data_IF_328769951525
#
_entry.id   IF_328769951525
#
_cell.length_a   1.000
_cell.length_b   1.000
_cell.length_c   1.000
_cell.angle_alpha   90.00
_cell.angle_beta   90.00
_cell.angle_gamma   90.00
#
_symmetry.space_group_name_H-M   'P 1'
#
loop_
_entity.id
_entity.type
_entity.pdbx_description
1 polymer ?
#
# COMPACT_ATOMS: atom_id res chain seq x y z
N UNK A 1 42.87 -22.50 -42.88
CA UNK A 1 43.43 -23.49 -41.99
C UNK A 1 44.08 -21.99 -40.77
N UNK A 2 43.40 -22.57 -39.41
CA UNK A 2 44.22 -22.42 -38.27
C UNK A 2 42.90 -22.60 -37.18
N UNK A 3 42.65 -23.46 -36.56
CA UNK A 3 41.87 -23.53 -35.14
C UNK A 3 42.55 -22.83 -34.04
N UNK A 4 42.01 -22.12 -33.34
CA UNK A 4 42.17 -22.40 -31.58
C UNK A 4 41.00 -22.43 -30.68
N UNK A 5 41.21 -23.35 -29.98
CA UNK A 5 40.21 -23.65 -29.01
C UNK A 5 40.19 -23.50 -28.08
N UNK A 6 39.52 -22.56 -26.86
CA UNK A 6 39.82 -23.11 -25.29
C UNK A 6 38.22 -22.61 -25.38
N UNK A 7 38.24 -23.59 -23.76
CA UNK A 7 37.00 -23.94 -23.19
C UNK A 7 36.45 -23.62 -22.12
N UNK A 8 35.37 -24.27 -21.49
CA UNK A 8 34.06 -24.07 -20.32
C UNK A 8 34.95 -22.55 -19.50
N UNK A 9 33.98 -22.52 -18.40
CA UNK A 9 32.42 -23.25 -18.24
C UNK A 9 31.58 -21.86 -17.49
N UNK A 10 30.04 -21.96 -17.18
CA UNK A 10 29.55 -21.97 -16.15
C UNK A 10 27.82 -22.49 -17.10
N UNK A 11 26.84 -23.13 -16.43
CA UNK A 11 25.68 -23.61 -16.33
C UNK A 11 25.54 -21.75 -15.70
N UNK A 12 23.57 -21.87 -16.21
CA UNK A 12 22.17 -21.76 -15.28
C UNK A 12 21.77 -21.06 -15.89
N UNK A 13 20.96 -22.59 -16.89
CA UNK A 13 19.55 -22.94 -16.38
C UNK A 13 18.35 -21.57 -15.76
N UNK A 14 18.22 -21.17 -17.54
CA UNK A 14 16.31 -20.38 -17.69
C UNK A 14 15.68 -20.91 -17.60
N UNK A 15 14.77 -21.21 -16.43
CA UNK A 15 13.29 -22.36 -16.60
C UNK A 15 12.70 -21.41 -16.99
N UNK A 16 11.79 -22.12 -18.20
CA UNK A 16 10.90 -21.54 -19.32
C UNK A 16 9.74 -22.58 -18.96
N UNK A 17 9.16 -21.95 -18.03
CA UNK A 17 7.83 -23.28 -17.66
C UNK A 17 6.55 -22.74 -18.55
N UNK A 18 6.51 -24.21 -19.52
CA UNK A 18 5.63 -23.63 -20.11
C UNK A 18 4.50 -24.63 -20.27
N UNK A 19 3.41 -24.76 -19.25
CA UNK A 19 2.58 -25.35 -19.10
C UNK A 19 1.58 -25.80 -20.16
N UNK A 20 1.19 -26.66 -20.65
CA UNK A 20 0.17 -26.65 -21.78
C UNK A 20 -1.00 -27.38 -20.63
N UNK A 21 -1.98 -26.96 -21.45
CA UNK A 21 -3.39 -27.37 -20.48
C UNK A 21 -3.32 -29.12 -21.18
N UNK A 22 -3.81 -29.77 -20.36
CA UNK A 22 -4.39 -31.48 -20.97
C UNK A 22 -5.87 -31.01 -20.32
N UNK A 23 -6.63 -31.62 -21.24
CA UNK A 23 -8.19 -31.27 -21.00
C UNK A 23 -8.31 -33.16 -20.71
N UNK A 24 -8.91 -33.17 -19.45
CA UNK A 24 -9.74 -34.77 -19.78
C UNK A 24 -10.99 -34.77 -18.62
N UNK A 25 -12.58 -34.94 -19.58
CA UNK A 25 -13.16 -35.05 -18.62
C UNK A 25 -14.01 -35.77 -17.36
N UNK A 26 -14.37 -35.23 -16.61
CA UNK A 26 -15.15 -36.21 -15.14
C UNK A 26 -16.28 -36.39 -15.29
N UNK A 27 -16.85 -36.99 -14.65
CA UNK A 27 -18.65 -37.15 -15.00
C UNK A 27 -19.05 -36.61 -13.90
N UNK A 28 -20.30 -36.13 -13.49
CA UNK A 28 -21.34 -35.98 -12.47
C UNK A 28 -21.92 -36.95 -11.99
N UNK A 29 -22.03 -36.66 -10.21
CA UNK A 29 -22.77 -37.70 -9.91
C UNK A 29 -23.38 -36.67 -8.57
N UNK A 30 -25.04 -36.66 -9.02
CA UNK A 30 -26.08 -36.17 -7.82
C UNK A 30 -26.59 -37.35 -7.15
N UNK A 31 -26.06 -37.08 -5.45
CA UNK A 31 -27.26 -38.07 -4.76
C UNK A 31 -28.14 -36.92 -3.88
N UNK A 32 -28.76 -36.72 -4.46
CA UNK A 32 -30.43 -36.20 -3.40
C UNK A 32 -30.40 -37.13 -2.03
N UNK A 33 -31.00 -37.13 -0.89
CA UNK A 33 -31.40 -37.48 0.29
C UNK A 33 -32.03 -36.63 1.54
N UNK A 34 -33.24 -36.50 1.12
CA UNK A 34 -34.59 -35.59 2.11
C UNK A 34 -34.20 -35.92 3.97
N UNK A 35 -35.28 -35.02 3.88
CA UNK A 35 -35.34 -34.65 5.20
C UNK A 35 -36.44 -35.53 6.57
N UNK A 36 -36.07 -35.13 7.55
CA UNK A 36 -36.78 -35.71 8.30
C UNK A 36 -36.94 -34.71 9.71
N UNK A 37 -38.04 -33.80 9.86
CA UNK A 37 -38.39 -33.25 11.08
C UNK A 37 -38.30 -33.75 12.36
N UNK A 38 -38.06 -33.31 13.72
CA UNK A 38 -37.85 -33.54 15.15
C UNK A 38 -38.14 -32.48 15.85
N UNK A 39 -39.72 -32.00 16.05
CA UNK A 39 -39.53 -31.09 16.81
C UNK A 39 -39.84 -31.63 18.53
N UNK A 40 -38.60 -31.10 19.60
CA UNK A 40 -39.38 -31.41 20.14
C UNK A 40 -39.49 -29.83 21.29
N UNK A 41 -40.74 -30.04 22.17
CA UNK A 41 -40.68 -28.36 22.79
C UNK A 41 -40.57 -28.54 24.52
N UNK A 42 -39.86 -27.94 24.68
CA UNK A 42 -39.68 -27.84 26.71
C UNK A 42 -39.53 -26.01 26.83
N UNK A 43 -40.57 -25.51 27.17
CA UNK A 43 -40.38 -24.49 28.31
C UNK A 43 -39.35 -24.24 29.07
N UNK A 44 -39.10 -23.24 29.66
CA UNK A 44 -38.44 -23.29 31.31
C UNK A 44 -37.50 -22.26 31.65
N UNK A 45 -38.06 -20.72 31.84
CA UNK A 45 -37.44 -19.74 32.40
C UNK A 45 -36.06 -19.08 32.72
N UNK A 46 -36.66 -17.56 32.69
CA UNK A 46 -35.50 -16.67 33.14
C UNK A 46 -34.72 -16.33 33.95
N UNK A 47 -33.34 -15.36 34.05
CA UNK A 47 -32.79 -14.52 35.10
C UNK A 47 -31.63 -14.54 34.59
N UNK A 48 -30.54 -13.64 34.71
CA UNK A 48 -30.98 -12.35 34.33
C UNK A 48 -29.24 -11.70 34.18
N UNK A 49 -28.87 -10.56 33.59
CA UNK A 49 -28.06 -10.07 33.79
C UNK A 49 -26.44 -9.90 33.26
N UNK A 50 -25.89 -8.95 32.70
CA UNK A 50 -24.37 -9.11 32.04
C UNK A 50 -24.20 -8.55 30.61
N UNK A 51 -24.94 -8.04 29.82
CA UNK A 51 -25.38 -7.67 28.02
C UNK A 51 -23.96 -6.59 28.03
N UNK A 52 -22.48 -7.64 28.01
CA UNK A 52 -21.71 -6.76 26.54
C UNK A 52 -22.60 -6.87 25.23
N UNK A 53 -22.67 -6.02 24.61
CA UNK A 53 -23.26 -5.78 23.30
C UNK A 53 -21.78 -5.95 22.41
N UNK A 54 -21.68 -7.24 22.60
CA UNK A 54 -20.93 -7.96 21.38
C UNK A 54 -22.16 -8.38 20.46
N UNK A 55 -22.36 -7.43 19.12
CA UNK A 55 -23.01 -8.01 18.01
C UNK A 55 -22.62 -9.84 17.97
N UNK A 56 -23.62 -10.90 18.27
CA UNK A 56 -23.31 -12.06 17.83
C UNK A 56 -23.58 -12.13 15.94
N UNK A 57 -22.94 -11.37 15.18
CA UNK A 57 -23.25 -11.63 13.54
C UNK A 57 -22.26 -12.78 13.52
N UNK A 58 -22.68 -13.55 13.22
CA UNK A 58 -21.84 -15.16 12.59
C UNK A 58 -21.06 -14.55 11.25
N UNK A 59 -20.00 -15.12 11.32
CA UNK A 59 -18.95 -14.41 10.03
C UNK A 59 -19.78 -15.32 8.80
N UNK A 60 -19.85 -14.48 7.95
CA UNK A 60 -19.92 -14.68 6.55
C UNK A 60 -19.25 -14.76 5.75
N UNK A 61 -18.72 -15.41 4.91
CA UNK A 61 -17.61 -15.82 4.29
C UNK A 61 -18.56 -15.21 2.83
N UNK A 62 -17.48 -14.68 1.98
CA UNK A 62 -18.09 -14.19 0.43
C UNK A 62 -18.84 -13.01 0.96
N UNK A 63 -19.15 -12.42 1.86
CA UNK A 63 -20.00 -11.42 1.97
C UNK A 63 -19.53 -10.59 3.00
N UNK A 64 -20.64 -9.17 3.28
CA UNK A 64 -19.96 -7.85 3.75
C UNK A 64 -18.98 -6.98 3.10
N UNK A 65 -18.68 -6.44 3.85
CA UNK A 65 -17.36 -4.67 3.07
C UNK A 65 -16.25 -5.33 3.36
N UNK A 66 -15.74 -6.08 3.94
CA UNK A 66 -13.90 -6.49 4.47
C UNK A 66 -13.31 -7.01 3.02
N UNK A 67 -11.82 -6.41 2.74
CA UNK A 67 -11.31 -7.01 1.63
C UNK A 67 -10.17 -7.60 2.33
N UNK A 68 -9.44 -8.73 2.12
CA UNK A 68 -7.95 -9.18 2.75
C UNK A 68 -7.98 -9.93 1.47
N UNK A 69 -6.71 -9.03 1.27
CA UNK A 69 -5.52 -9.82 0.37
C UNK A 69 -4.67 -10.94 1.19
N UNK A 70 -4.74 -12.18 0.96
CA UNK A 70 -3.70 -13.40 1.56
C UNK A 70 -2.69 -13.91 0.91
N UNK A 71 -1.66 -14.37 1.17
CA UNK A 71 -0.79 -14.96 0.32
C UNK A 71 -0.65 -16.71 0.95
N UNK A 72 -0.49 -17.48 0.61
CA UNK A 72 -0.03 -18.97 0.70
C UNK A 72 1.42 -19.05 0.73
N UNK A 73 1.69 -20.03 1.10
CA UNK A 73 2.87 -20.29 1.25
C UNK A 73 3.72 -20.84 0.50
N UNK A 74 3.46 -21.63 -1.05
CA UNK A 74 3.19 -21.38 -2.20
C UNK A 74 3.60 -20.13 -2.58
N UNK A 75 3.14 -19.23 -2.20
CA UNK A 75 3.07 -17.73 -3.02
C UNK A 75 1.98 -17.56 -3.62
N UNK A 76 0.70 -18.53 -3.89
CA UNK A 76 -0.51 -17.94 -4.05
C UNK A 76 -0.80 -16.99 -3.52
N UNK A 77 -1.54 -16.06 -4.28
CA UNK A 77 -2.50 -14.68 -3.75
C UNK A 77 -4.06 -14.85 -3.36
N UNK A 78 -5.02 -14.75 -2.55
CA UNK A 78 -6.38 -15.20 -2.86
C UNK A 78 -7.09 -13.70 -2.46
N UNK A 79 -8.27 -13.09 -2.98
CA UNK A 79 -9.00 -12.45 -1.95
C UNK A 79 -9.85 -13.41 -1.13
N UNK A 80 -10.28 -12.84 0.04
CA UNK A 80 -11.54 -13.38 1.19
C UNK A 80 -12.21 -11.75 1.15
N UNK A 81 -13.60 -12.13 1.97
CA UNK A 81 -14.43 -11.17 2.04
C UNK A 81 -15.17 -11.72 3.06
N UNK A 82 -15.66 -10.93 4.26
CA UNK A 82 -16.47 -11.29 5.18
C UNK A 82 -16.77 -9.89 5.91
N UNK A 83 -17.90 -10.29 6.69
CA UNK A 83 -19.16 -8.76 7.37
C UNK A 83 -18.03 -8.58 8.42
N UNK A 84 -17.01 -9.70 9.15
CA UNK A 84 -16.37 -8.71 10.42
C UNK A 84 -15.11 -9.55 10.42
N UNK A 85 -13.78 -8.52 11.34
CA UNK A 85 -12.50 -9.11 11.16
C UNK A 85 -12.45 -9.17 12.73
N UNK A 86 -14.06 -9.35 13.40
CA UNK A 86 -13.74 -9.97 15.05
C UNK A 86 -14.16 -11.09 15.47
N UNK A 87 -15.49 -11.15 14.73
CA UNK A 87 -16.29 -12.91 14.96
C UNK A 87 -14.91 -14.34 14.18
N UNK A 88 -14.45 -15.15 15.13
CA UNK A 88 -14.13 -16.14 14.76
C UNK A 88 -13.27 -16.18 13.70
N UNK A 89 -12.55 -17.19 13.76
CA UNK A 89 -11.15 -16.99 12.92
C UNK A 89 -11.58 -17.79 11.49
N UNK A 90 -10.73 -17.12 10.42
CA UNK A 90 -10.91 -17.81 9.05
C UNK A 90 -10.26 -18.43 8.60
N UNK A 91 -9.96 -19.14 7.64
CA UNK A 91 -9.60 -20.31 6.60
C UNK A 91 -9.56 -20.04 5.57
N UNK A 92 -8.50 -20.12 4.41
CA UNK A 92 -8.30 -19.94 3.24
C UNK A 92 -8.62 -20.89 1.72
N UNK A 93 -9.25 -22.11 2.66
CA UNK A 93 -10.32 -22.48 1.71
C UNK A 93 -11.61 -21.94 1.24
N UNK A 94 -11.85 -20.90 2.13
CA UNK A 94 -13.11 -20.07 1.88
C UNK A 94 -12.79 -18.56 1.03
N UNK A 95 -11.87 -18.67 0.73
CA UNK A 95 -11.72 -17.17 -0.76
C UNK A 95 -12.59 -17.22 -1.53
N UNK A 96 -13.18 -15.84 -1.91
CA UNK A 96 -13.80 -15.89 -3.14
C UNK A 96 -13.14 -15.95 -4.68
N UNK A 97 -12.08 -16.14 -4.39
CA UNK A 97 -10.95 -16.01 -6.06
C UNK A 97 -9.69 -16.14 -5.49
N UNK A 98 -8.79 -16.85 -6.34
CA UNK A 98 -7.53 -17.16 -6.57
C UNK A 98 -7.26 -15.65 -7.49
N UNK A 99 -5.86 -14.81 -7.43
CA UNK A 99 -5.33 -13.54 -7.99
C UNK A 99 -4.63 -14.39 -9.57
N UNK A 100 -4.59 -14.09 -10.33
CA UNK A 100 -3.91 -14.15 -11.58
C UNK A 100 -2.51 -13.89 -11.49
N UNK A 101 -1.64 -13.43 -10.94
CA UNK A 101 -0.65 -13.06 -10.67
C UNK A 101 -0.40 -12.71 -8.76
N UNK A 102 0.89 -12.69 -8.42
CA UNK A 102 1.15 -12.29 -7.04
C UNK A 102 1.71 -10.94 -6.79
N UNK A 103 2.34 -10.49 -5.73
CA UNK A 103 2.89 -9.32 -4.97
C UNK A 103 2.10 -8.23 -5.63
N UNK A 104 0.61 -7.99 -5.21
CA UNK A 104 -0.37 -7.28 -5.68
C UNK A 104 0.07 -6.03 -4.19
N UNK A 105 0.12 -4.84 -4.95
CA UNK A 105 -0.61 -3.75 -3.74
C UNK A 105 -1.75 -3.08 -3.94
N UNK A 106 -2.87 -3.04 -3.00
CA UNK A 106 -3.82 -3.05 -3.43
C UNK A 106 -4.31 -1.18 -2.94
N UNK A 107 -5.03 -0.42 -3.67
CA UNK A 107 -5.62 0.93 -2.94
C UNK A 107 -7.13 0.92 -2.70
N UNK A 108 -7.59 1.81 -2.17
CA UNK A 108 -8.94 1.98 -2.32
C UNK A 108 -9.68 3.10 -2.37
N UNK A 109 -10.99 3.22 -2.74
CA UNK A 109 -11.56 4.37 -3.02
C UNK A 109 -12.66 4.07 -2.39
N UNK A 110 -14.07 4.35 -2.21
CA UNK A 110 -15.04 4.24 -1.46
C UNK A 110 -15.56 2.52 -1.78
N UNK A 111 -16.22 1.99 -2.75
CA UNK A 111 -16.45 1.07 -2.74
C UNK A 111 -15.24 0.08 -3.87
N UNK A 112 -14.25 0.16 -4.25
CA UNK A 112 -13.68 0.17 -5.35
C UNK A 112 -12.16 -0.01 -4.58
N UNK A 113 -12.26 -1.71 -4.79
CA UNK A 113 -10.37 -1.74 -4.38
C UNK A 113 -9.98 -2.21 -5.98
N UNK A 114 -8.37 -1.49 -6.07
CA UNK A 114 -7.40 -1.85 -7.01
C UNK A 114 -6.36 -2.03 -6.52
N UNK A 115 -5.65 -3.54 -6.87
CA UNK A 115 -4.41 -3.94 -7.10
C UNK A 115 -3.54 -3.81 -8.17
N UNK A 116 -2.65 -3.48 -7.77
CA UNK A 116 -1.28 -3.51 -8.78
C UNK A 116 -0.02 -4.48 -8.89
N UNK A 117 0.24 -4.55 -9.87
CA UNK A 117 1.41 -5.43 -9.61
C UNK A 117 2.77 -4.63 -10.45
N UNK A 118 3.76 -4.43 -9.55
CA UNK A 118 4.91 -3.90 -10.92
C UNK A 118 6.18 -4.85 -11.10
N UNK A 119 5.90 -4.92 -12.79
CA UNK A 119 6.93 -6.06 -13.20
C UNK A 119 7.89 -5.34 -13.66
N UNK A 120 9.14 -4.71 -12.90
CA UNK A 120 10.27 -4.02 -13.56
C UNK A 120 10.13 -3.18 -14.80
N UNK A 121 10.96 -3.83 -15.66
CA UNK A 121 11.02 -3.44 -17.15
C UNK A 121 9.65 -3.40 -17.97
N UNK A 122 8.70 -4.63 -17.71
CA UNK A 122 7.36 -4.67 -18.41
C UNK A 122 5.61 -3.61 -17.99
N UNK A 123 5.14 -3.86 -18.54
CA UNK A 123 3.72 -3.12 -18.11
C UNK A 123 3.64 -3.75 -17.01
N UNK A 124 3.25 -3.13 -16.02
CA UNK A 124 2.31 -3.53 -15.03
C UNK A 124 1.15 -4.01 -14.88
N UNK A 125 0.52 -4.94 -14.25
CA UNK A 125 -0.84 -5.19 -13.87
C UNK A 125 -1.74 -4.83 -13.07
N UNK A 126 -2.78 -4.66 -13.64
CA UNK A 126 -4.07 -4.51 -12.48
C UNK A 126 -4.98 -4.68 -12.46
N UNK A 127 -6.20 -5.13 -11.30
CA UNK A 127 -7.14 -5.98 -11.46
C UNK A 127 -7.89 -4.94 -10.30
N UNK A 128 -9.26 -5.33 -10.99
CA UNK A 128 -10.29 -4.68 -10.10
C UNK A 128 -10.97 -4.86 -9.43
N UNK A 129 -11.78 -4.94 -8.65
CA UNK A 129 -12.67 -5.68 -7.52
C UNK A 129 -13.84 -4.00 -7.35
N UNK A 130 -15.31 -4.43 -7.20
CA UNK A 130 -16.22 -3.76 -6.80
C UNK A 130 -17.08 -3.95 -5.30
N UNK A 131 -17.14 -3.37 -4.30
CA UNK A 131 -18.51 -3.87 -3.55
C UNK A 131 -19.34 -3.57 -3.85
N UNK A 132 -20.62 -4.23 -3.83
CA UNK A 132 -22.09 -3.96 -4.22
C UNK A 132 -23.28 -3.77 -3.23
N UNK A 133 -22.76 -4.86 -2.06
CA UNK A 133 -23.51 -4.94 -1.26
C UNK A 133 -22.72 -5.62 0.30
N UNK A 134 -23.48 -5.66 0.93
CA UNK A 134 -23.34 -6.66 2.27
C UNK A 134 -23.30 -8.10 1.80
N UNK A 135 -24.39 -8.65 1.12
CA UNK A 135 -24.87 -9.64 0.76
C UNK A 135 -24.94 -10.31 -0.30
N UNK A 136 -23.69 -9.71 -1.20
CA UNK A 136 -23.23 -10.29 -2.77
C UNK A 136 -21.49 -10.39 -2.76
N UNK A 137 -20.74 -10.86 -2.95
CA UNK A 137 -19.53 -10.86 -3.50
C UNK A 137 -18.88 -9.87 -4.04
N UNK A 138 -17.98 -9.54 -3.47
CA UNK A 138 -16.97 -8.44 -5.12
C UNK A 138 -17.69 -8.79 -6.37
N UNK A 139 -17.82 -7.62 -7.08
CA UNK A 139 -18.31 -7.52 -8.68
C UNK A 139 -16.86 -7.57 -9.07
N UNK A 140 -16.27 -8.28 -10.31
CA UNK A 140 -15.13 -7.94 -10.64
C UNK A 140 -14.97 -6.99 -11.93
N UNK A 141 -14.59 -6.14 -11.74
CA UNK A 141 -13.97 -5.20 -12.64
C UNK A 141 -13.20 -5.54 -14.14
N UNK A 142 -12.25 -6.52 -13.38
CA UNK A 142 -11.09 -7.17 -14.42
C UNK A 142 -10.05 -6.91 -14.61
N UNK A 143 -8.62 -7.05 -15.62
CA UNK A 143 -7.89 -7.24 -15.47
C UNK A 143 -7.90 -5.63 -16.18
N UNK A 144 -6.53 -5.06 -16.08
CA UNK A 144 -6.07 -3.83 -16.57
C UNK A 144 -3.89 -4.22 -17.41
N UNK A 145 -3.74 -3.28 -17.90
CA UNK A 145 -2.54 -3.07 -18.00
C UNK A 145 -1.74 -1.66 -17.99
N UNK A 146 -1.24 -1.64 -17.68
CA UNK A 146 -0.16 -0.69 -17.20
C UNK A 146 1.52 -0.09 -18.13
N UNK A 147 0.53 0.34 -19.32
CA UNK A 147 1.65 0.14 -20.43
C UNK A 147 3.11 1.06 -20.25
N UNK A 148 2.66 2.30 -19.30
CA UNK A 148 3.51 3.17 -18.86
C UNK A 148 4.17 2.77 -17.77
N UNK A 149 3.91 1.39 -16.75
CA UNK A 149 4.03 1.64 -16.21
C UNK A 149 4.13 2.38 -14.34
N UNK A 150 4.73 2.26 -13.40
CA UNK A 150 4.21 2.98 -12.19
C UNK A 150 5.39 2.36 -10.84
N UNK A 151 5.42 3.58 -10.62
CA UNK A 151 6.73 3.66 -9.58
C UNK A 151 5.72 4.65 -8.31
N UNK A 152 4.63 5.28 -8.17
CA UNK A 152 3.92 5.67 -7.57
C UNK A 152 2.48 6.08 -8.07
N UNK A 153 1.85 6.02 -7.10
CA UNK A 153 0.37 5.87 -7.56
C UNK A 153 -0.79 6.57 -6.49
N UNK A 154 -2.01 6.70 -6.79
CA UNK A 154 -3.03 7.25 -5.72
C UNK A 154 -4.75 7.48 -6.50
N UNK A 155 -5.43 8.00 -6.06
CA UNK A 155 -6.22 8.38 -6.77
C UNK A 155 -6.65 9.85 -6.54
N UNK A 156 -6.94 10.75 -7.49
CA UNK A 156 -7.23 12.30 -7.83
C UNK A 156 -8.60 12.08 -8.41
N UNK A 157 -9.76 12.72 -8.36
CA UNK A 157 -11.29 13.16 -8.69
C UNK A 157 -11.79 11.86 -8.96
N UNK A 158 -11.57 10.99 -8.09
CA UNK A 158 -12.52 9.27 -8.07
C UNK A 158 -11.51 8.59 -9.07
N UNK A 159 -10.52 8.78 -9.94
CA UNK A 159 -9.71 8.33 -11.06
C UNK A 159 -8.86 7.48 -9.90
N UNK A 160 -8.18 6.52 -10.91
CA UNK A 160 -6.43 5.60 -10.15
C UNK A 160 -5.79 7.07 -11.16
N UNK A 161 -4.75 6.73 -10.09
CA UNK A 161 -3.52 7.92 -11.26
C UNK A 161 -2.62 6.92 -10.78
N UNK A 162 -1.61 6.68 -11.77
CA UNK A 162 -0.64 6.82 -12.04
C UNK A 162 0.63 6.81 -12.49
N UNK A 163 1.82 6.74 -12.13
CA UNK A 163 3.17 7.76 -12.62
C UNK A 163 4.31 6.53 -12.40
N UNK A 164 5.45 7.21 -13.35
CA UNK A 164 7.09 6.58 -13.35
C UNK A 164 7.76 8.05 -13.66
N UNK A 165 8.89 8.09 -13.29
CA UNK A 165 9.72 9.09 -13.60
C UNK A 165 10.98 8.20 -14.54
N UNK A 166 11.51 8.77 -15.76
CA UNK A 166 13.05 8.68 -16.11
C UNK A 166 12.59 8.40 -17.69
N UNK A 167 11.50 9.35 -18.39
CA UNK A 167 11.09 9.12 -19.69
C UNK A 167 11.89 9.85 -20.30
N UNK A 168 11.82 8.79 -21.42
CA UNK A 168 13.23 9.85 -22.56
C UNK A 168 12.39 10.49 -23.70
N UNK A 169 12.85 11.66 -24.22
CA UNK A 169 12.02 12.37 -25.20
C UNK A 169 11.73 11.36 -26.30
N UNK A 170 10.90 12.10 -27.68
CA UNK A 170 11.02 12.00 -29.21
C UNK A 170 12.68 11.91 -29.65
N UNK A 171 13.10 13.24 -29.47
CA UNK A 171 14.15 13.30 -30.08
C UNK A 171 15.68 13.12 -28.99
N UNK A 172 14.92 12.43 -28.12
CA UNK A 172 16.77 11.53 -26.97
C UNK A 172 17.66 12.88 -26.84
N UNK A 173 16.48 13.62 -26.42
CA UNK A 173 17.78 14.57 -25.51
C UNK A 173 17.41 15.50 -24.48
N UNK A 174 16.24 14.40 -23.67
CA UNK A 174 14.99 14.24 -22.35
C UNK A 174 15.58 13.29 -21.80
N UNK A 175 15.98 12.86 -20.92
CA UNK A 175 15.45 11.74 -20.15
C UNK A 175 14.80 11.97 -18.65
N UNK A 176 14.61 12.93 -18.39
CA UNK A 176 13.91 13.53 -16.93
C UNK A 176 12.01 13.56 -16.95
N UNK A 177 11.57 12.96 -18.19
CA UNK A 177 10.64 13.03 -18.25
C UNK A 177 9.25 11.98 -17.26
N UNK A 178 7.96 12.61 -16.56
CA UNK A 178 7.60 11.73 -15.83
C UNK A 178 6.22 11.63 -16.36
N UNK A 179 5.79 10.17 -16.48
CA UNK A 179 4.56 10.07 -17.48
C UNK A 179 3.30 9.74 -16.55
N UNK A 180 2.35 10.49 -16.30
CA UNK A 180 1.32 9.71 -15.78
C UNK A 180 0.21 9.54 -16.50
N UNK A 181 -0.55 8.30 -15.89
CA UNK A 181 -1.28 7.94 -16.81
C UNK A 181 -3.05 7.82 -15.66
N UNK A 182 -4.10 8.55 -16.63
CA UNK A 182 -5.05 8.40 -15.76
C UNK A 182 -6.23 7.74 -15.95
N UNK A 183 -6.74 6.63 -15.19
CA UNK A 183 -7.63 5.74 -15.69
C UNK A 183 -9.31 5.77 -14.92
N UNK A 184 -10.12 5.81 -15.40
CA UNK A 184 -11.58 5.93 -15.27
C UNK A 184 -11.95 4.52 -14.81
N UNK A 185 -12.60 4.57 -13.46
CA UNK A 185 -12.73 3.14 -12.67
C UNK A 185 -14.81 3.45 -12.90
N UNK A 186 -15.07 1.90 -13.73
CA UNK A 186 -16.83 2.10 -14.22
C UNK A 186 -17.00 0.93 -13.50
N UNK A 187 -18.44 0.66 -13.85
CA UNK A 187 -18.99 -0.73 -13.56
C UNK A 187 -18.49 -1.58 -14.79
N UNK A 188 -18.14 -1.17 -15.94
CA UNK A 188 -17.46 -2.07 -16.96
C UNK A 188 -16.01 -2.35 -17.09
N UNK A 189 -15.44 -1.84 -15.90
CA UNK A 189 -13.71 -2.07 -15.67
C UNK A 189 -12.87 -0.50 -15.77
N UNK A 190 -11.63 -0.79 -15.29
CA UNK A 190 -10.58 0.52 -15.34
C UNK A 190 -10.03 0.86 -16.66
N UNK A 191 -10.25 1.74 -16.78
CA UNK A 191 -9.99 2.13 -18.58
C UNK A 191 -9.34 2.93 -18.61
N UNK A 192 -7.91 3.08 -19.49
CA UNK A 192 -6.91 4.10 -19.40
C UNK A 192 -8.29 5.50 -20.16
N UNK A 193 -7.53 6.48 -19.92
CA UNK A 193 -8.69 7.61 -20.28
C UNK A 193 -7.55 8.58 -21.12
N UNK A 194 -6.21 8.45 -20.44
CA UNK A 194 -4.74 9.54 -21.14
C UNK A 194 -4.11 9.18 -21.00
N UNK A 195 -2.82 9.55 -21.04
CA UNK A 195 -1.59 9.47 -20.78
C UNK A 195 -0.72 11.09 -20.99
N UNK A 196 -0.46 11.47 -19.62
CA UNK A 196 0.66 12.49 -19.81
C UNK A 196 1.79 12.69 -19.20
N UNK A 197 2.83 13.56 -20.67
CA UNK A 197 4.48 13.45 -19.84
C UNK A 197 4.48 14.96 -19.40
N UNK A 198 5.03 14.90 -17.96
CA UNK A 198 5.39 16.67 -17.83
C UNK A 198 7.23 16.19 -17.96
N UNK A 199 7.91 17.43 -17.93
CA UNK A 199 9.49 17.36 -18.19
C UNK A 199 9.78 17.91 -16.78
N UNK A 200 10.53 17.34 -15.65
CA UNK A 200 10.84 17.43 -14.77
C UNK A 200 12.17 18.62 -14.11
N UNK A 201 13.01 18.59 -14.74
CA UNK A 201 14.27 19.43 -14.58
C UNK A 201 13.74 21.25 -14.72
N UNK A 202 12.74 21.46 -15.44
CA UNK A 202 12.58 22.61 -15.39
C UNK A 202 11.99 22.72 -14.20
N UNK A 203 10.58 22.11 -13.23
CA UNK A 203 9.91 22.70 -12.46
C UNK A 203 10.50 23.61 -11.50
N UNK A 204 12.19 23.07 -11.11
CA UNK A 204 12.38 23.71 -9.70
C UNK A 204 13.43 24.72 -10.01
N UNK A 205 14.24 24.85 -11.82
CA UNK A 205 15.59 25.33 -12.18
C UNK A 205 16.73 24.76 -11.50
N UNK A 206 16.55 23.96 -10.59
CA UNK A 206 18.21 23.46 -9.76
C UNK A 206 18.90 22.33 -10.27
N UNK A 207 18.41 21.81 -11.86
CA UNK A 207 19.09 21.03 -12.28
C UNK A 207 19.84 19.02 -12.12
N UNK A 208 18.07 19.12 -11.43
CA UNK A 208 17.65 17.45 -10.96
C UNK A 208 16.69 17.35 -11.59
N UNK A 209 16.30 16.21 -11.91
CA UNK A 209 14.91 15.62 -12.52
C UNK A 209 14.21 15.43 -11.17
N UNK A 210 12.95 15.15 -11.11
CA UNK A 210 12.01 15.12 -10.16
C UNK A 210 11.57 13.41 -10.32
N UNK A 211 11.72 12.95 -8.71
CA UNK A 211 10.81 11.62 -8.79
C UNK A 211 9.52 12.29 -8.19
N UNK A 212 8.57 11.50 -8.54
CA UNK A 212 7.01 12.01 -7.57
C UNK A 212 6.97 10.74 -6.76
N UNK A 213 6.17 11.23 -5.55
CA UNK A 213 5.66 10.39 -4.41
C UNK A 213 4.81 11.24 -4.14
N UNK A 214 3.63 10.12 -3.00
CA UNK A 214 2.22 10.02 -3.27
C UNK A 214 1.51 10.98 -4.35
N UNK A 215 0.24 10.48 -4.29
CA UNK A 215 -0.96 11.18 -5.31
C UNK A 215 -1.64 11.73 -4.59
N UNK A 216 -2.12 12.76 -3.57
CA UNK A 216 -3.36 12.97 -2.81
C UNK A 216 -3.95 14.08 -3.66
N UNK A 217 -4.94 14.10 -3.68
CA UNK A 217 -6.53 14.80 -4.22
C UNK A 217 -6.62 15.83 -3.20
N UNK A 218 -6.81 17.01 -3.77
CA UNK A 218 -6.99 18.09 -2.95
C UNK A 218 -7.90 18.34 -2.84
N UNK A 219 -9.05 17.67 -3.48
CA UNK A 219 -10.48 18.32 -3.19
C UNK A 219 -11.16 19.36 -4.18
N UNK A 220 -10.21 20.57 -4.54
CA UNK A 220 -10.40 21.08 -5.83
C UNK A 220 -9.80 20.97 -7.20
N UNK A 221 -9.91 20.31 -7.79
CA UNK A 221 -9.59 19.79 -8.83
C UNK A 221 -7.95 19.72 -9.35
N UNK A 222 -7.31 19.91 -8.11
CA UNK A 222 -5.84 19.76 -8.01
C UNK A 222 -5.24 18.61 -7.38
N UNK A 223 -4.08 17.96 -7.38
CA UNK A 223 -3.49 17.06 -6.19
C UNK A 223 -2.38 17.59 -5.94
N UNK A 224 -1.91 16.87 -4.74
CA UNK A 224 -0.73 16.90 -3.90
C UNK A 224 0.39 15.63 -4.53
N UNK A 225 1.53 15.81 -4.54
CA UNK A 225 2.83 15.42 -5.25
C UNK A 225 4.03 15.65 -4.56
N UNK A 226 4.71 14.81 -3.49
CA UNK A 226 5.75 14.65 -2.78
C UNK A 226 7.09 15.14 -4.39
N UNK A 227 8.15 16.25 -4.05
CA UNK A 227 8.96 15.49 -5.46
C UNK A 227 10.66 15.43 -5.21
N UNK A 228 10.77 14.43 -5.45
CA UNK A 228 12.67 14.38 -4.84
C UNK A 228 13.40 14.84 -6.13
N UNK A 229 14.15 15.66 -5.55
CA UNK A 229 15.19 16.37 -6.95
C UNK A 229 16.40 15.07 -6.83
N UNK A 230 16.88 14.83 -7.47
CA UNK A 230 17.86 13.85 -7.78
C UNK A 230 18.43 13.53 -9.14
N UNK A 231 19.79 13.12 -9.23
CA UNK A 231 20.44 13.26 -10.66
C UNK A 231 19.54 11.75 -10.98
N UNK A 232 19.85 11.26 -12.34
CA UNK A 232 18.91 10.26 -13.62
C UNK A 232 19.53 9.51 -13.00
N UNK A 233 19.07 8.10 -12.89
CA UNK A 233 19.55 6.81 -12.01
C UNK A 233 18.31 5.89 -12.81
N UNK A 234 19.31 5.16 -13.75
CA UNK A 234 18.45 4.14 -14.64
C UNK A 234 19.26 2.36 -14.45
N UNK A 235 18.66 1.48 -13.82
CA UNK A 235 19.26 0.72 -13.15
C UNK A 235 19.31 -0.59 -14.29
N UNK A 236 18.74 -0.06 -15.41
CA UNK A 236 18.68 -1.24 -16.84
C UNK A 236 17.70 -0.58 -17.97
N UNK A 237 17.89 -0.91 -19.00
CA UNK A 237 17.38 -0.47 -20.30
C UNK A 237 15.98 -0.87 -20.17
N UNK A 238 15.13 0.78 -20.11
CA UNK A 238 13.07 0.58 -20.41
C UNK A 238 12.76 0.55 -18.44
N UNK A 239 14.05 0.18 -17.53
CA UNK A 239 13.76 0.51 -16.00
C UNK A 239 12.39 1.85 -15.51
N UNK A 240 12.52 2.83 -16.37
CA UNK A 240 12.54 3.84 -16.08
C UNK A 240 13.58 5.15 -15.43
N UNK A 241 13.07 5.96 -14.23
CA UNK A 241 14.02 6.46 -13.01
C UNK A 241 13.81 6.09 -12.34
N UNK A 242 14.58 6.14 -10.92
CA UNK A 242 13.99 6.22 -9.87
C UNK A 242 14.92 7.31 -9.15
N UNK A 243 15.25 7.32 -7.81
CA UNK A 243 15.92 8.22 -7.21
C UNK A 243 17.92 8.10 -7.17
N UNK A 244 18.29 8.98 -7.40
CA UNK A 244 19.85 9.05 -7.98
C UNK A 244 20.34 9.86 -7.01
N UNK A 245 21.41 10.30 -7.01
CA UNK A 245 22.27 10.77 -6.10
C UNK A 245 21.51 12.43 -6.15
N UNK A 246 20.93 12.96 -5.16
CA UNK A 246 20.43 13.78 -3.93
C UNK A 246 21.55 14.87 -3.78
N UNK A 247 21.30 16.04 -4.65
CA UNK A 247 22.02 17.40 -4.45
C UNK A 247 21.85 18.32 -3.15
N UNK A 248 20.32 18.29 -2.81
CA UNK A 248 20.06 18.64 -1.59
C UNK A 248 19.28 17.91 -0.84
N UNK A 249 19.57 17.34 0.03
CA UNK A 249 19.50 16.23 1.12
C UNK A 249 18.46 16.82 2.32
N UNK A 250 18.83 17.91 2.31
CA UNK A 250 17.96 19.01 3.03
C UNK A 250 17.06 19.50 3.05
N UNK A 251 16.03 19.42 2.30
CA UNK A 251 15.05 19.84 1.86
C UNK A 251 13.59 18.89 0.80
N UNK A 252 12.51 19.43 1.48
CA UNK A 252 11.53 18.70 1.14
C UNK A 252 10.49 20.07 0.09
N UNK A 253 10.19 18.89 -1.17
CA UNK A 253 9.30 20.07 -1.97
C UNK A 253 8.04 18.90 -1.78
N UNK A 254 7.06 19.83 -2.25
CA UNK A 254 5.35 19.30 -2.38
C UNK A 254 5.17 20.13 -3.58
N UNK A 255 4.61 19.48 -5.14
CA UNK A 255 3.96 20.39 -6.17
C UNK A 255 2.51 20.12 -5.43
N UNK A 256 1.71 21.15 -6.18
CA UNK A 256 0.28 21.38 -6.41
C UNK A 256 0.14 21.17 -7.74
N UNK A 257 -0.71 20.25 -8.37
CA UNK A 257 -0.77 20.37 -9.73
C UNK A 257 -2.35 19.81 -10.55
N UNK A 258 -3.00 20.47 -11.24
CA UNK A 258 -3.88 20.27 -11.78
C UNK A 258 -4.08 18.80 -12.54
N UNK A 259 -5.38 18.55 -13.24
CA UNK A 259 -5.13 17.39 -13.96
C UNK A 259 -4.56 17.09 -15.80
N UNK A 260 -4.28 18.64 -15.53
CA UNK A 260 -3.15 19.13 -16.81
C UNK A 260 -1.17 18.87 -16.78
N UNK A 261 -1.72 18.58 -15.59
CA UNK A 261 -0.11 18.63 -14.64
C UNK A 261 0.07 19.92 -14.80
N UNK A 262 -0.07 20.77 -15.31
CA UNK A 262 0.68 22.55 -14.77
C UNK A 262 0.47 22.55 -13.19
N UNK A 263 2.44 22.86 -13.39
CA UNK A 263 2.27 23.08 -11.65
C UNK A 263 2.39 24.33 -11.15
N UNK A 264 0.79 24.32 -10.34
CA UNK A 264 0.38 25.57 -9.64
C UNK A 264 1.33 26.08 -8.36
N UNK A 265 1.78 25.14 -7.88
CA UNK A 265 2.64 25.70 -6.88
C UNK A 265 3.34 24.76 -6.75
N UNK A 266 4.75 24.87 -5.92
CA UNK A 266 5.92 24.33 -5.31
C UNK A 266 5.98 25.09 -3.61
N UNK A 267 5.27 23.79 -2.92
CA UNK A 267 5.81 24.63 -1.40
C UNK A 267 7.25 23.58 -1.00
N UNK A 268 8.36 23.96 -0.50
CA UNK A 268 9.44 24.20 -0.41
C UNK A 268 9.73 23.97 1.39
N UNK A 269 9.99 23.53 1.94
CA UNK A 269 11.03 23.94 3.16
C UNK A 269 12.47 23.13 3.44
N UNK A 270 13.31 23.14 3.91
CA UNK A 270 14.61 22.51 4.55
C UNK A 270 14.59 22.40 5.88
N UNK A 271 13.94 21.98 6.88
CA UNK A 271 13.77 21.72 8.25
C UNK A 271 13.54 20.33 7.97
N UNK A 272 13.20 19.30 7.37
CA UNK A 272 13.15 17.79 6.95
C UNK A 272 13.71 17.57 5.78
N UNK A 273 14.09 16.17 5.47
CA UNK A 273 14.52 15.57 3.78
C UNK A 273 13.43 15.43 3.27
N UNK A 274 13.57 14.84 1.93
CA UNK A 274 12.55 14.51 0.93
C UNK A 274 10.97 13.65 1.46
N UNK A 275 10.18 13.93 0.79
CA UNK A 275 9.40 12.75 1.75
C UNK A 275 9.34 11.62 0.69
N UNK A 276 9.26 10.44 0.72
CA UNK A 276 9.85 9.67 -0.54
C UNK A 276 10.24 8.20 0.88
N UNK A 277 9.49 7.58 1.24
CA UNK A 277 9.56 6.08 1.52
C UNK A 277 10.30 5.23 0.49
N UNK A 278 11.05 4.23 0.62
CA UNK A 278 11.73 3.39 -0.24
C UNK A 278 11.59 1.81 0.06
N UNK A 279 11.06 1.26 -1.22
CA UNK A 279 11.43 0.08 -0.98
C UNK A 279 11.93 -0.39 -2.39
N UNK A 280 12.94 -0.63 -2.63
CA UNK A 280 13.55 -0.82 -3.88
C UNK A 280 13.52 0.04 -4.99
N UNK A 281 13.08 -0.36 -6.36
CA UNK A 281 12.79 1.09 -6.73
C UNK A 281 11.44 1.92 -6.73
N UNK A 282 10.68 1.45 -5.80
CA UNK A 282 9.11 1.97 -5.19
C UNK A 282 9.68 3.03 -4.41
N UNK A 283 8.64 4.25 -4.13
CA UNK A 283 8.53 5.07 -3.61
C UNK A 283 7.30 5.03 -2.71
N UNK A 284 7.09 4.85 -1.87
CA UNK A 284 6.24 4.69 -0.45
C UNK A 284 5.84 6.32 -0.44
N UNK A 285 4.48 6.27 0.07
CA UNK A 285 3.84 7.60 0.59
C UNK A 285 4.16 8.32 1.71
N UNK A 286 3.93 9.35 1.39
CA UNK A 286 4.53 10.16 2.89
C UNK A 286 3.92 11.87 2.61
N UNK A 287 3.12 12.10 2.18
CA UNK A 287 2.36 13.17 2.38
C UNK A 287 0.62 12.53 2.26
N UNK A 288 0.01 13.42 3.11
CA UNK A 288 -1.27 12.90 3.69
C UNK A 288 -2.58 13.92 3.80
N UNK A 289 -3.57 14.28 3.29
CA UNK A 289 -4.44 15.19 3.66
C UNK A 289 -5.33 14.37 5.18
N UNK A 290 -5.71 15.37 5.74
CA UNK A 290 -6.36 14.78 6.41
C UNK A 290 -8.19 15.48 6.42
N UNK A 291 -8.99 15.09 7.26
CA UNK A 291 -10.49 15.18 7.00
C UNK A 291 -10.69 16.88 7.26
N UNK A 292 -10.24 17.88 7.73
CA UNK A 292 -10.02 19.14 7.86
C UNK A 292 -9.02 19.68 6.81
N UNK A 293 -8.33 18.97 6.35
CA UNK A 293 -7.55 19.58 4.82
C UNK A 293 -6.65 19.57 5.02
N UNK A 294 -5.65 19.79 6.63
CA UNK A 294 -4.48 19.64 6.63
C UNK A 294 -3.93 18.71 5.80
N UNK A 295 -2.70 19.07 5.64
CA UNK A 295 -1.17 18.25 4.53
C UNK A 295 -0.45 18.07 5.85
N UNK A 296 -0.14 16.87 6.03
CA UNK A 296 1.28 16.38 6.53
C UNK A 296 1.94 15.99 5.50
N UNK A 297 3.26 16.16 5.74
CA UNK A 297 4.48 15.50 4.90
C UNK A 297 5.41 15.05 5.81
N UNK A 298 5.87 13.75 5.96
CA UNK A 298 6.38 13.17 6.36
C UNK A 298 7.74 13.11 5.32
N UNK A 299 9.08 12.88 6.71
CA UNK A 299 10.34 12.40 5.58
C UNK A 299 11.21 11.58 6.62
N UNK A 300 11.17 10.28 6.39
CA UNK A 300 12.09 9.17 6.86
C UNK A 300 13.22 9.54 6.99
N UNK A 301 13.77 10.95 6.37
CA UNK A 301 15.47 11.33 6.76
C UNK A 301 16.20 9.79 5.83
N UNK A 302 15.96 9.21 4.87
CA UNK A 302 16.53 8.01 4.01
C UNK A 302 17.84 8.60 3.75
N UNK A 303 18.19 9.05 3.13
CA UNK A 303 19.69 9.66 2.03
C UNK A 303 20.29 9.63 3.62
N UNK A 304 21.27 9.28 3.28
CA UNK A 304 22.74 8.89 4.71
C UNK A 304 23.36 10.67 4.21
N UNK A 305 23.02 11.11 3.69
CA UNK A 305 23.81 12.87 3.46
C UNK A 305 23.08 13.54 3.82
N UNK A 306 21.75 13.32 4.38
CA UNK A 306 20.79 14.49 5.58
C UNK A 306 21.32 14.78 6.66
N UNK A 307 21.40 15.89 7.03
CA UNK A 307 21.34 16.01 8.60
C UNK A 307 20.56 16.02 9.40
N UNK A 308 18.57 15.92 8.39
CA UNK A 308 17.93 16.27 9.26
C UNK A 308 17.43 14.77 9.95
N UNK A 309 16.89 15.00 10.70
CA UNK A 309 16.01 13.72 11.31
C UNK A 309 14.88 13.42 10.74
N UNK A 310 14.37 11.86 10.49
CA UNK A 310 13.25 11.49 10.65
C UNK A 310 12.24 12.56 11.14
N UNK A 311 11.15 13.16 10.74
CA UNK A 311 10.18 13.95 11.42
C UNK A 311 8.98 14.51 9.62
N UNK A 312 8.16 15.38 10.66
CA UNK A 312 7.12 15.79 9.59
C UNK A 312 6.66 17.30 10.07
N UNK A 313 6.24 17.79 8.88
CA UNK A 313 5.68 19.30 8.53
C UNK A 313 4.50 19.09 8.01
N UNK A 314 3.73 20.46 8.25
CA UNK A 314 2.35 20.16 7.84
C UNK A 314 2.38 21.83 6.87
N UNK A 315 0.87 21.56 6.41
CA UNK A 315 0.35 22.57 4.94
C UNK A 315 -0.60 23.13 5.88
N UNK A 316 -1.49 24.16 6.66
CA UNK A 316 -2.53 24.11 6.85
C UNK A 316 -3.74 24.29 5.30
N UNK A 317 -4.43 23.84 5.67
CA UNK A 317 -5.68 23.87 4.33
C UNK A 317 -5.96 25.64 4.09
N UNK A 318 -5.53 25.58 2.40
CA UNK A 318 -5.33 26.90 2.11
C UNK A 318 -3.91 27.62 2.32
N UNK A 319 -3.30 26.67 2.65
CA UNK A 319 -1.35 27.92 3.07
C UNK A 319 -1.19 27.74 1.69
N UNK A 320 -0.37 29.13 1.69
CA UNK A 320 0.56 29.34 0.38
C UNK A 320 2.11 28.67 0.67
N UNK A 321 2.13 28.15 2.24
CA UNK A 321 3.70 28.02 3.03
C UNK A 321 3.31 27.13 3.29
N UNK A 322 4.72 25.99 4.07
CA UNK A 322 4.28 25.08 4.97
C UNK A 322 4.32 25.47 6.31
N UNK A 323 3.54 25.33 7.10
CA UNK A 323 3.90 26.37 8.65
C UNK A 323 5.18 26.43 9.57
N UNK A 324 5.43 27.53 9.63
CA UNK A 324 6.44 27.30 9.84
C UNK A 324 7.21 27.35 11.08
N UNK A 325 5.67 27.52 12.37
CA UNK A 325 5.55 26.79 13.53
C UNK A 325 5.61 25.80 14.04
N UNK A 326 4.75 24.80 12.78
CA UNK A 326 4.98 23.58 13.32
C UNK A 326 6.09 22.73 12.49
N UNK A 327 7.08 21.98 13.41
CA UNK A 327 7.71 20.78 13.00
C UNK A 327 7.58 19.42 14.46
N UNK A 328 7.44 18.31 13.73
CA UNK A 328 7.57 17.46 14.91
C UNK A 328 9.14 16.75 14.38
N UNK A 329 9.84 16.32 15.31
CA UNK A 329 10.50 15.54 15.67
C UNK A 329 9.94 13.79 16.33
N UNK A 330 10.00 12.83 15.00
CA UNK A 330 9.65 12.10 15.11
C UNK A 330 11.12 11.05 15.44
N UNK A 331 12.12 10.89 15.15
CA UNK A 331 13.21 10.14 15.06
C UNK A 331 13.66 10.46 16.82
N UNK A 332 13.36 11.27 17.46
CA UNK A 332 14.13 11.25 18.48
C UNK A 332 13.26 10.51 19.73
N UNK A 333 12.03 10.37 19.74
CA UNK A 333 11.29 9.73 20.34
C UNK A 333 11.18 8.06 19.94
N UNK A 334 11.21 8.06 19.05
CA UNK A 334 11.63 6.18 18.05
C UNK A 334 13.17 5.93 18.58
N UNK A 335 13.63 6.38 19.22
CA UNK A 335 15.17 6.12 19.91
C UNK A 335 16.20 6.10 18.62
N UNK A 336 16.18 7.28 17.91
CA UNK A 336 17.00 7.08 16.95
C UNK A 336 16.72 6.56 15.50
N UNK A 337 15.88 5.70 15.86
CA UNK A 337 14.88 4.33 14.64
C UNK A 337 13.81 5.82 13.32
N UNK A 338 14.00 4.81 12.50
CA UNK A 338 13.59 5.55 11.18
C UNK A 338 12.15 5.10 11.25
N UNK A 339 11.35 5.50 10.23
CA UNK A 339 10.67 4.98 10.09
C UNK A 339 10.06 4.32 8.64
N UNK A 340 9.53 3.48 7.71
CA UNK A 340 9.55 2.74 6.20
C UNK A 340 8.30 3.19 5.70
N UNK A 341 7.15 3.27 6.21
CA UNK A 341 5.72 3.76 6.03
C UNK A 341 5.22 4.27 6.69
N UNK A 342 3.91 5.13 6.38
CA UNK A 342 2.99 5.32 7.16
C UNK A 342 1.48 5.76 6.42
N UNK A 343 0.58 5.63 7.69
CA UNK A 343 -0.86 5.26 7.03
C UNK A 343 -2.05 6.35 7.93
N UNK A 344 -2.59 7.23 7.07
CA UNK A 344 -3.43 7.85 7.72
C UNK A 344 -4.46 6.95 8.58
N UNK A 345 -4.69 7.66 9.56
CA UNK A 345 -5.54 6.56 10.47
C UNK A 345 -7.10 7.43 10.62
N UNK A 346 -7.26 8.25 11.59
CA UNK A 346 -8.37 9.83 11.44
C UNK A 346 -7.64 10.84 12.24
N UNK A 347 -8.20 12.06 12.27
CA UNK A 347 -7.97 13.14 12.57
C UNK A 347 -6.55 13.82 12.56
N UNK A 348 -5.33 13.62 13.25
CA UNK A 348 -4.12 14.16 13.05
C UNK A 348 -3.29 12.48 13.76
N UNK A 349 -3.97 11.51 14.00
CA UNK A 349 -3.22 10.26 14.17
C UNK A 349 -2.93 9.68 12.80
N UNK A 350 -1.32 8.88 13.02
CA UNK A 350 -1.47 7.96 11.91
C UNK A 350 -0.39 6.92 12.28
N UNK A 351 -0.45 5.81 11.84
CA UNK A 351 0.30 5.07 12.33
C UNK A 351 1.73 4.33 11.48
N UNK A 352 2.47 4.45 11.79
CA UNK A 352 4.14 4.35 11.35
C UNK A 352 4.62 3.29 11.51
N UNK A 353 5.80 2.67 10.29
CA UNK A 353 5.83 1.07 9.86
C UNK A 353 7.60 1.76 10.48
N UNK A 354 7.98 1.17 11.61
CA UNK A 354 9.82 1.47 11.89
C UNK A 354 10.50 0.51 11.35
N UNK A 355 12.05 0.95 10.69
CA UNK A 355 13.11 0.05 10.80
C UNK A 355 13.38 -0.81 11.72
N UNK A 356 13.59 -2.02 11.81
CA UNK A 356 14.22 -2.74 12.67
C UNK A 356 15.33 -2.62 13.30
N UNK A 357 16.30 -1.83 12.67
CA UNK A 357 17.34 -1.11 12.50
C UNK A 357 17.54 -0.16 12.18
N UNK A 358 18.81 0.90 13.04
CA UNK A 358 18.98 2.13 12.96
C UNK A 358 19.81 2.85 11.81
N UNK A 359 20.35 1.71 10.95
CA UNK A 359 21.16 1.78 10.04
C UNK A 359 20.24 1.02 8.93
N UNK A 360 19.56 1.71 7.99
CA UNK A 360 18.95 1.18 7.07
C UNK A 360 19.54 1.43 5.43
N UNK A 361 18.83 0.50 4.69
CA UNK A 361 19.11 0.49 3.11
C UNK A 361 17.46 0.47 2.37
N UNK A 362 16.74 -0.05 1.30
CA UNK A 362 16.06 0.05 0.69
C UNK A 362 15.36 -1.58 0.59
N UNK A 363 16.13 -2.25 1.48
CA UNK A 363 15.40 -3.45 1.71
C UNK A 363 15.68 -4.04 3.04
N UNK A 364 15.81 -2.93 4.22
CA UNK A 364 15.41 -3.04 5.78
C UNK A 364 14.14 -3.04 6.08
N UNK A 365 13.94 -4.11 6.35
CA UNK A 365 12.82 -4.78 7.26
C UNK A 365 12.03 -3.59 8.47
N UNK A 366 10.98 -3.24 8.33
CA UNK A 366 10.11 -2.69 9.62
C UNK A 366 9.09 -3.62 10.11
N UNK A 367 9.38 -3.95 11.42
CA UNK A 367 7.98 -4.87 12.09
C UNK A 367 8.15 -4.40 13.63
N UNK A 368 8.39 -2.99 13.92
CA UNK A 368 7.69 -1.79 14.88
C UNK A 368 7.25 -1.27 14.12
N UNK A 369 6.43 -1.12 15.39
CA UNK A 369 5.33 -0.03 15.05
C UNK A 369 5.10 1.46 15.93
N UNK A 370 4.71 2.39 15.74
CA UNK A 370 3.97 3.39 16.46
C UNK A 370 3.03 3.96 16.31
N UNK A 371 1.88 4.92 16.68
CA UNK A 371 1.43 5.57 16.45
C UNK A 371 1.73 6.94 17.02
N UNK A 372 1.29 7.77 15.94
CA UNK A 372 1.84 9.60 16.27
C UNK A 372 0.56 10.32 16.06
N UNK A 373 0.55 11.01 16.77
CA UNK A 373 -0.34 12.31 17.07
C UNK A 373 0.07 13.80 16.57
N UNK A 374 -0.05 14.07 15.29
CA UNK A 374 0.50 15.04 14.77
C UNK A 374 0.08 16.39 15.95
N UNK A 375 -0.88 16.82 15.75
CA UNK A 375 -1.71 17.68 16.63
C UNK A 375 -0.73 18.36 18.05
N UNK A 376 -0.74 17.17 19.00
CA UNK A 376 -0.40 17.17 20.07
C UNK A 376 1.27 16.65 19.86
N UNK A 377 1.90 16.33 18.81
CA UNK A 377 3.41 15.85 18.39
C UNK A 377 3.63 14.57 19.56
N UNK A 378 2.90 13.69 19.72
CA UNK A 378 2.54 12.57 20.91
C UNK A 378 3.10 11.27 19.69
N UNK A 379 4.51 10.46 20.27
CA UNK A 379 4.68 9.69 20.05
C UNK A 379 4.58 8.35 20.79
N UNK A 380 3.91 7.17 20.46
CA UNK A 380 3.42 6.16 21.10
C UNK A 380 3.41 4.49 20.31
N UNK A 381 4.35 3.87 20.90
CA UNK A 381 5.29 2.51 21.08
C UNK A 381 3.95 1.86 21.24
N UNK A 382 3.89 0.77 19.78
CA UNK A 382 2.74 -0.39 19.58
C UNK A 382 3.24 -1.53 20.84
N UNK A 383 2.22 -1.69 21.73
CA UNK A 383 2.99 -3.04 22.09
C UNK A 383 1.67 -4.13 22.20
N UNK A 384 2.10 -5.23 23.16
CA UNK A 384 0.97 -6.78 22.97
C UNK A 384 1.56 -7.44 21.29
N UNK A 385 2.17 -6.83 20.41
CA UNK A 385 2.82 -7.79 19.33
C UNK A 385 3.58 -8.40 19.30
N UNK A 386 4.06 -9.29 18.63
CA UNK A 386 5.33 -10.04 19.17
C UNK A 386 6.34 -9.36 19.13
N UNK A 387 7.61 -10.22 19.08
CA UNK A 387 8.66 -9.12 19.28
C UNK A 387 9.33 -9.46 17.46
N UNK A 388 9.86 -8.34 17.27
CA UNK A 388 10.34 -8.10 15.49
C UNK A 388 10.64 -9.15 15.14
N UNK A 389 11.68 -9.73 15.61
CA UNK A 389 12.60 -11.00 15.13
C UNK A 389 11.95 -11.86 14.74
N UNK A 390 10.46 -12.28 15.49
CA UNK A 390 9.65 -13.46 15.21
C UNK A 390 8.41 -13.25 13.85
N UNK A 391 8.73 -11.70 14.07
CA UNK A 391 7.24 -11.42 12.69
C UNK A 391 8.04 -11.87 11.33
N UNK A 392 6.99 -12.19 10.39
CA UNK A 392 7.65 -12.57 8.74
C UNK A 392 6.84 -11.86 7.99
N UNK A 393 5.62 -11.54 7.89
CA UNK A 393 4.98 -10.72 7.13
C UNK A 393 5.52 -9.29 7.21
N UNK A 394 5.23 -8.79 5.77
CA UNK A 394 5.35 -7.25 5.96
C UNK A 394 6.82 -6.95 6.00
N UNK A 395 7.53 -7.89 4.88
CA UNK A 395 9.14 -7.60 4.87
C UNK A 395 9.24 -6.98 3.23
N UNK A 396 8.19 -7.32 2.62
CA UNK A 396 7.82 -6.57 1.19
C UNK A 396 6.86 -5.45 1.36
N UNK A 397 6.29 -5.48 0.45
CA UNK A 397 4.81 -4.35 0.51
C UNK A 397 3.75 -4.98 1.05
N UNK A 398 3.87 -6.36 1.46
CA UNK A 398 2.49 -6.56 2.61
C UNK A 398 2.28 -6.04 4.10
N UNK A 399 1.26 -6.83 4.59
CA UNK A 399 1.20 -6.33 5.93
C UNK A 399 0.66 -4.82 5.93
N UNK A 400 -0.06 -4.33 4.80
CA UNK A 400 -0.54 -3.55 4.89
C UNK A 400 -2.19 -2.99 5.98
N UNK A 401 -2.07 -2.20 6.93
CA UNK A 401 -3.04 -1.71 8.08
C UNK A 401 -4.23 -1.73 7.42
N UNK A 402 -5.19 -1.47 8.40
CA UNK A 402 -6.41 -0.85 7.80
C UNK A 402 -7.08 -0.02 9.08
N UNK A 403 -7.09 0.95 9.17
CA UNK A 403 -8.25 1.59 10.19
C UNK A 403 -9.84 1.44 9.85
N UNK A 404 -10.41 1.07 10.81
CA UNK A 404 -11.93 0.91 10.49
C UNK A 404 -12.80 0.88 12.00
N UNK A 405 -14.02 1.02 11.97
CA UNK A 405 -14.75 1.31 13.34
C UNK A 405 -13.82 1.55 14.50
N UNK A 406 -13.32 2.58 14.59
CA UNK A 406 -12.47 3.26 15.71
C UNK A 406 -10.80 2.08 15.73
N UNK A 407 -10.70 1.51 15.06
CA UNK A 407 -9.70 0.32 15.56
C UNK A 407 -8.64 0.31 14.12
N UNK A 408 -7.55 0.12 14.74
CA UNK A 408 -6.52 -0.09 13.60
C UNK A 408 -6.28 -1.74 13.92
N UNK A 409 -6.56 -1.97 12.50
CA UNK A 409 -6.60 -4.14 12.49
C UNK A 409 -4.85 -3.85 11.34
N UNK A 410 -3.98 -4.75 12.24
CA UNK A 410 -2.83 -4.95 12.11
C UNK A 410 -2.54 -6.06 11.70
N UNK A 411 -2.65 -6.54 10.57
CA UNK A 411 -2.34 -7.91 10.13
C UNK A 411 -0.03 -8.00 10.74
N UNK A 412 -0.62 -9.30 11.27
CA UNK A 412 0.98 -10.16 11.67
C UNK A 412 1.05 -11.65 11.44
N UNK A 413 2.06 -11.87 10.88
CA UNK A 413 2.17 -13.18 10.74
C UNK A 413 3.19 -13.50 11.68
N UNK A 414 3.36 -14.38 12.62
CA UNK A 414 4.58 -14.91 13.30
C UNK A 414 4.86 -16.34 12.65
N UNK A 415 6.56 -16.32 12.63
CA UNK A 415 7.78 -17.63 12.26
C UNK A 415 6.61 -18.94 12.96
N UNK A 416 6.29 -20.05 12.07
CA UNK A 416 5.54 -21.17 12.20
C UNK A 416 3.85 -21.06 12.91
N UNK A 417 3.43 -20.13 12.45
CA UNK A 417 1.93 -19.49 12.95
C UNK A 417 1.31 -19.23 11.26
N UNK A 418 -0.03 -19.27 11.26
CA UNK A 418 -1.08 -18.66 11.11
C UNK A 418 -1.13 -17.31 10.72
N UNK A 419 -1.49 -16.82 9.90
CA UNK A 419 -1.81 -15.40 9.78
C UNK A 419 -2.38 -15.22 10.79
N UNK A 420 -2.47 -13.56 11.39
CA UNK A 420 -3.56 -13.42 12.11
C UNK A 420 -4.04 -11.01 12.01
N UNK A 421 -4.54 -10.92 12.34
CA UNK A 421 -4.89 -9.77 13.03
C UNK A 421 -5.62 -9.32 14.25
N UNK A 422 -4.54 -8.87 14.03
CA UNK A 422 -4.22 -7.42 15.92
C UNK A 422 -4.98 -6.33 16.03
N UNK A 423 -5.95 -5.66 16.83
CA UNK A 423 -6.79 -4.68 17.27
C UNK A 423 -5.88 -3.95 18.07
N UNK A 424 -5.73 -2.90 17.56
CA UNK A 424 -4.66 -1.94 18.18
C UNK A 424 -5.64 -1.08 18.60
N UNK A 425 -5.43 -0.53 19.91
CA UNK A 425 -6.21 0.87 20.70
C UNK A 425 -5.52 2.27 20.59
N UNK A 426 -6.00 2.98 19.79
CA UNK A 426 -5.72 4.05 19.32
C UNK A 426 -4.90 5.07 20.93
N UNK A 427 -5.87 4.90 22.08
CA UNK A 427 -5.11 5.30 22.85
C UNK A 427 -3.42 5.11 23.74
N UNK A 428 -3.84 4.05 23.43
CA UNK A 428 -2.80 3.34 24.65
C UNK A 428 -1.60 2.84 23.42
N UNK A 429 -1.79 2.39 22.35
CA UNK A 429 -0.53 2.03 21.83
C UNK A 429 -0.88 0.42 21.76
N UNK A 430 -1.62 -0.15 23.01
CA UNK A 430 -2.14 -1.67 22.89
C UNK A 430 -3.00 -2.59 22.01
N UNK A 431 -1.95 -3.49 21.45
CA UNK A 431 -2.43 -4.05 20.33
C UNK A 431 -2.69 -5.84 20.93
N UNK A 432 -3.78 -5.92 20.53
CA UNK A 432 -4.38 -7.48 21.11
C UNK A 432 -4.65 -8.70 20.00
N UNK A 433 -3.93 -9.72 19.85
CA UNK A 433 -4.32 -10.67 18.56
C UNK A 433 -5.79 -10.70 18.75
N UNK A 434 -6.02 -10.61 17.53
CA UNK A 434 -8.15 -10.82 17.13
C UNK A 434 -8.00 -12.46 16.13
N UNK A 435 -8.06 -11.96 15.19
CA UNK A 435 -8.72 -13.25 14.04
C UNK A 435 -7.72 -13.92 13.46
N UNK A 436 -7.19 -15.49 13.52
CA UNK A 436 -6.60 -15.89 12.86
C UNK A 436 -6.99 -16.72 11.64
N UNK A 437 -6.52 -16.51 10.29
CA UNK A 437 -6.56 -16.62 9.21
C UNK A 437 -5.65 -18.44 8.91
N UNK A 438 -6.06 -19.52 8.93
CA UNK A 438 -5.80 -20.88 8.42
C UNK A 438 -5.35 -20.92 7.33
N UNK A 439 -4.12 -21.51 7.24
CA UNK A 439 -3.45 -21.93 5.72
C UNK A 439 -2.98 -20.39 4.56
N UNK A 440 -2.75 -19.50 5.84
CA UNK A 440 -2.18 -17.81 5.50
C UNK A 440 -0.67 -18.01 5.87
N UNK A 441 0.19 -17.35 5.43
CA UNK A 441 1.72 -17.25 5.44
C UNK A 441 1.86 -15.82 5.55
N UNK A 442 0.92 -14.95 5.02
CA UNK A 442 0.80 -13.31 4.84
C UNK A 442 -0.29 -12.62 4.68
N UNK A 443 -1.22 -11.90 5.26
CA UNK A 443 -2.15 -11.21 4.82
C UNK A 443 -1.61 -9.51 4.18
N UNK A 444 -1.29 -9.43 2.96
CA UNK A 444 -1.02 -9.01 1.78
C UNK A 444 -1.79 -7.03 2.43
N UNK A 445 -2.89 -6.81 2.17
CA UNK A 445 -3.65 -5.77 2.78
C UNK A 445 -5.18 -6.10 3.56
N UNK A 446 -5.83 -5.17 4.11
CA UNK A 446 -6.95 -5.12 4.47
C UNK A 446 -7.40 -3.84 4.25
N UNK A 447 -8.57 -4.01 4.04
CA UNK A 447 -10.06 -2.86 3.09
C UNK A 447 -10.85 -2.88 3.74
N UNK A 448 -11.38 -2.43 3.83
CA UNK A 448 -13.14 -1.73 4.06
C UNK A 448 -13.93 -1.07 3.06
N UNK A 449 -14.28 -1.42 1.95
CA UNK A 449 -15.54 -1.11 0.94
C UNK A 449 -16.67 -0.07 1.37
N UNK A 450 -16.66 0.91 1.37
CA UNK A 450 -17.85 1.43 1.33
C UNK A 450 -18.81 2.47 0.24
N UNK A 451 -20.08 2.73 0.61
CA UNK A 451 -20.67 2.90 -0.43
C UNK A 451 -20.65 4.17 -1.08
#
# INVERSE_FOLDING_TARGET
>A
MKKTYLSLSRMAVTGLFLCLFGITPGLTSCSSSDDISGADSGSGNENGDGSSSGSDEAVKNGKGSYFIAVKTDNGTEYIMQTNSLTAGNLDIRNNIMELPQTEYTWIFNNHDAIGMVYQQQFAGLGYGLRWTSDDSQFSKLGEFRIETRFSNYGFFNGQLLTSVGGQVSADGKRNDGATFAFWNITADGVKLDHTKTIWTEDITGNGQQVTFSSIIDNGDGTFLTAMVQSAFHQTGTGDGSSIGDVKYPDSVWVAKMDKDLNVLKVYRDDRISYAAGQYRSQVLHEVFKTNDGTVYVFSNAFNTATTRKAGALRINKGAEEFDKDYYFDIQTPADGYKFRRVWYITDSKFLLEIYNEKNINTMTVGHQFAIVDMESKKFTWLSGIPTKNLITSGTETGGVPMYADGVIYLPITQFGQDAAIYQVNLETGVATKGISIKGVTEIRTLGKLNR
#
